data_IF_267892178405
#
_entry.id   IF_267892178405
#
_cell.length_a   1.000
_cell.length_b   1.000
_cell.length_c   1.000
_cell.angle_alpha   90.00
_cell.angle_beta   90.00
_cell.angle_gamma   90.00
#
_symmetry.space_group_name_H-M   'P 1'
#
loop_
_entity.id
_entity.type
_entity.pdbx_description
1 polymer ?
#
# COMPACT_ATOMS: atom_id res chain seq x y z
N UNK A 1 -75.71 1.62 36.50
CA UNK A 1 -75.71 1.50 34.61
C UNK A 1 -75.09 3.31 34.21
N UNK A 2 -73.92 2.97 33.66
CA UNK A 2 -73.26 4.03 32.94
C UNK A 2 -73.08 5.34 32.78
N UNK A 3 -72.27 6.09 33.30
CA UNK A 3 -70.67 6.08 32.53
C UNK A 3 -70.06 7.50 32.91
N UNK A 4 -68.31 7.19 32.38
CA UNK A 4 -67.40 7.69 32.75
C UNK A 4 -67.26 8.68 31.96
N UNK A 5 -66.74 10.41 32.07
CA UNK A 5 -66.00 10.99 30.81
C UNK A 5 -65.62 12.04 31.48
N UNK A 6 -64.20 12.34 31.32
CA UNK A 6 -63.52 12.95 32.15
C UNK A 6 -62.34 13.32 30.81
N UNK A 7 -62.44 14.60 30.84
CA UNK A 7 -61.60 15.55 30.14
C UNK A 7 -60.51 15.02 28.75
N UNK A 8 -60.54 16.44 28.02
CA UNK A 8 -59.70 16.73 26.94
C UNK A 8 -59.67 18.02 26.38
N UNK A 9 -58.61 18.48 26.71
CA UNK A 9 -57.76 19.57 26.44
C UNK A 9 -56.64 19.74 25.46
N UNK A 10 -56.44 20.07 24.17
CA UNK A 10 -55.56 20.62 23.25
C UNK A 10 -54.14 19.99 23.87
N UNK A 11 -53.40 19.68 22.76
CA UNK A 11 -51.90 20.42 22.29
C UNK A 11 -51.45 20.31 21.03
N UNK A 12 -50.58 21.12 20.44
CA UNK A 12 -50.36 20.81 18.79
C UNK A 12 -49.68 20.05 18.60
N UNK A 13 -49.90 19.15 17.20
CA UNK A 13 -48.61 19.12 16.44
C UNK A 13 -47.13 19.80 16.81
N UNK A 14 -46.35 19.56 16.53
CA UNK A 14 -44.86 19.44 16.04
C UNK A 14 -44.62 18.48 15.15
N UNK A 15 -44.23 18.87 13.87
CA UNK A 15 -43.53 18.10 12.85
C UNK A 15 -41.89 18.10 13.32
N UNK A 16 -41.78 16.88 14.27
CA UNK A 16 -39.96 16.42 14.50
C UNK A 16 -39.72 16.42 13.26
N UNK A 17 -38.91 17.18 12.36
CA UNK A 17 -37.74 16.86 11.80
C UNK A 17 -36.84 16.05 12.18
N UNK A 18 -36.88 14.64 11.60
CA UNK A 18 -35.81 13.80 11.35
C UNK A 18 -34.89 14.25 11.11
N UNK A 19 -33.80 14.90 11.33
CA UNK A 19 -32.81 15.44 10.16
C UNK A 19 -32.07 14.26 10.57
N UNK A 20 -31.89 13.27 9.34
CA UNK A 20 -31.29 12.26 9.05
C UNK A 20 -29.59 12.86 9.11
N UNK A 21 -28.71 12.57 10.47
CA UNK A 21 -27.61 12.49 9.91
C UNK A 21 -26.77 12.02 9.51
N UNK A 22 -26.91 12.10 8.23
CA UNK A 22 -25.57 10.87 7.15
C UNK A 22 -24.40 11.50 8.07
N UNK A 23 -23.69 10.81 8.64
CA UNK A 23 -22.04 10.83 8.92
C UNK A 23 -21.83 10.70 7.95
N UNK A 24 -21.30 12.10 7.71
CA UNK A 24 -20.55 12.02 6.64
C UNK A 24 -19.00 11.64 6.77
N UNK A 25 -18.19 10.82 6.41
CA UNK A 25 -17.26 9.87 6.59
C UNK A 25 -16.40 10.84 6.35
N UNK A 26 -15.85 11.66 7.42
CA UNK A 26 -14.61 12.57 7.39
C UNK A 26 -13.74 12.21 5.75
N UNK A 27 -13.33 12.38 4.74
CA UNK A 27 -12.29 12.19 3.76
C UNK A 27 -11.00 12.38 4.41
N UNK A 28 -10.27 11.25 4.79
CA UNK A 28 -8.80 10.88 5.21
C UNK A 28 -8.04 11.95 4.02
N UNK A 29 -6.99 12.73 4.71
CA UNK A 29 -6.16 13.53 3.77
C UNK A 29 -5.25 12.44 3.49
N UNK A 30 -4.85 12.52 1.75
CA UNK A 30 -4.03 11.58 1.18
C UNK A 30 -2.85 11.70 1.61
N UNK A 31 -2.55 12.35 2.46
CA UNK A 31 -1.07 12.31 3.65
C UNK A 31 -1.14 11.33 4.54
N UNK A 32 -2.20 10.81 4.85
CA UNK A 32 -2.70 9.67 5.88
C UNK A 32 -3.36 8.75 5.09
N UNK A 33 -2.84 7.86 3.90
CA UNK A 33 -3.40 7.11 2.61
C UNK A 33 -1.84 6.87 2.12
N UNK A 34 -2.18 5.03 2.35
CA UNK A 34 -0.97 4.63 1.80
C UNK A 34 -0.98 4.75 0.28
N UNK A 35 0.16 4.54 -0.17
CA UNK A 35 0.12 4.60 -1.86
C UNK A 35 1.05 3.00 -1.71
N UNK A 36 0.31 2.61 -3.00
CA UNK A 36 0.65 1.55 -4.12
C UNK A 36 0.54 1.93 -5.42
N UNK A 37 1.46 1.42 -6.32
CA UNK A 37 1.37 1.93 -7.28
C UNK A 37 0.53 3.04 -7.90
N UNK A 38 0.47 4.31 -7.43
CA UNK A 38 0.09 5.50 -7.37
C UNK A 38 -1.47 5.36 -7.09
N UNK A 39 -2.01 3.96 -6.45
CA UNK A 39 -3.25 3.91 -6.10
C UNK A 39 -2.98 4.28 -4.46
N UNK A 40 -3.73 5.46 -4.27
CA UNK A 40 -4.10 5.83 -2.73
C UNK A 40 -5.47 4.14 -1.96
N UNK A 41 -4.62 3.98 -0.58
CA UNK A 41 -5.93 3.06 0.12
C UNK A 41 -5.70 3.64 1.40
N UNK A 42 -7.20 4.04 1.86
CA UNK A 42 -7.33 4.43 2.97
C UNK A 42 -6.94 3.86 4.18
N UNK A 43 -7.18 4.49 5.65
CA UNK A 43 -6.49 3.33 7.05
C UNK A 43 -7.38 2.27 6.79
N UNK A 44 -6.70 1.43 7.42
CA UNK A 44 -7.23 0.01 7.50
C UNK A 44 -7.59 -0.66 6.02
N UNK A 45 -7.12 -0.61 5.05
CA UNK A 45 -7.37 -1.12 3.97
C UNK A 45 -6.42 -2.32 4.21
N UNK A 46 -6.61 -3.39 3.66
CA UNK A 46 -5.97 -4.46 3.40
C UNK A 46 -5.76 -4.89 1.88
N UNK A 47 -4.78 -4.99 1.66
CA UNK A 47 -4.23 -5.19 0.18
C UNK A 47 -3.49 -6.89 -0.11
N UNK A 48 -3.33 -7.50 -0.94
CA UNK A 48 -3.04 -8.62 -1.80
C UNK A 48 -1.85 -8.50 -2.44
N UNK A 49 -0.52 -8.97 -2.37
CA UNK A 49 0.62 -9.08 -3.50
C UNK A 49 1.44 -10.14 -2.90
N UNK A 50 2.23 -9.97 -4.25
CA UNK A 50 2.98 -11.11 -4.07
C UNK A 50 2.67 -12.46 -3.64
N UNK A 51 1.44 -12.96 -3.33
CA UNK A 51 0.95 -14.21 -1.58
C UNK A 51 1.13 -13.58 -0.38
N UNK A 52 1.14 -12.55 0.20
CA UNK A 52 0.98 -11.84 1.64
C UNK A 52 -0.11 -10.38 1.43
N UNK A 53 -0.46 -10.59 2.28
CA UNK A 53 -1.18 -9.64 2.87
C UNK A 53 -0.80 -7.99 3.42
N UNK A 54 -1.07 -6.92 2.98
CA UNK A 54 -0.23 -5.66 3.39
C UNK A 54 -1.77 -4.92 4.35
N UNK A 55 -1.04 -4.42 5.44
CA UNK A 55 -2.35 -3.33 5.93
C UNK A 55 -1.79 -2.26 5.90
N UNK A 56 -2.73 -1.52 5.12
CA UNK A 56 -2.42 0.13 5.20
C UNK A 56 -2.52 0.64 7.34
N UNK A 57 -1.75 1.30 7.28
CA UNK A 57 -1.50 1.87 8.47
C UNK A 57 -0.89 3.30 8.92
N UNK A 58 -0.19 3.19 10.42
CA UNK A 58 0.97 4.80 10.13
C UNK A 58 1.71 4.61 11.14
N UNK A 59 2.86 5.05 10.82
CA UNK A 59 3.80 4.30 12.24
C UNK A 59 3.41 5.39 13.37
N UNK A 60 4.69 5.67 14.30
CA UNK A 60 4.60 6.13 15.36
C UNK A 60 4.62 7.50 15.58
N UNK A 61 5.29 8.14 14.05
CA UNK A 61 4.93 9.34 13.63
C UNK A 61 4.29 10.02 12.53
N UNK A 62 2.82 9.02 12.79
CA UNK A 62 1.73 9.49 12.03
C UNK A 62 2.01 9.69 10.85
N UNK A 63 2.66 8.72 9.92
CA UNK A 63 3.34 8.64 8.32
C UNK A 63 2.54 7.38 8.48
N UNK A 64 1.90 7.53 6.77
CA UNK A 64 1.39 6.58 6.25
C UNK A 64 2.31 5.51 5.60
N UNK A 65 2.14 3.84 6.19
CA UNK A 65 2.62 2.79 5.61
C UNK A 65 2.11 1.76 5.93
N UNK A 66 2.53 0.81 4.75
CA UNK A 66 2.06 -0.58 4.60
C UNK A 66 2.58 -1.60 5.92
N UNK A 67 2.04 -2.63 6.71
CA UNK A 67 2.38 -3.19 7.56
C UNK A 67 1.96 -4.48 7.06
N UNK A 68 3.29 -5.23 6.72
CA UNK A 68 3.38 -6.90 6.33
C UNK A 68 2.87 -7.46 7.19
N UNK A 69 1.49 -8.57 6.63
CA UNK A 69 0.60 -9.23 7.33
C UNK A 69 1.52 -10.99 7.19
N UNK A 70 -0.03 -11.68 7.05
CA UNK A 70 0.59 -13.00 6.93
C UNK A 70 0.57 -13.41 5.18
N UNK A 71 1.07 -14.95 4.71
CA UNK A 71 0.86 -15.04 3.91
C UNK A 71 -0.56 -14.97 3.49
N UNK A 72 -0.91 -14.49 2.29
CA UNK A 72 -2.76 -14.75 1.45
C UNK A 72 -2.57 -15.47 0.85
N UNK A 73 -3.16 -16.32 0.29
CA UNK A 73 -3.53 -17.17 -1.40
C UNK A 73 -4.24 -16.69 -2.00
N UNK A 74 -4.04 -16.65 -3.01
CA UNK A 74 -5.38 -15.92 -3.92
C UNK A 74 -4.50 -14.66 -4.51
N UNK A 75 -5.62 -14.24 -5.87
CA UNK A 75 -4.81 -13.06 -6.73
C UNK A 75 -4.63 -11.86 -5.69
N UNK A 76 -3.69 -11.23 -6.61
CA UNK A 76 -3.78 -10.01 -5.77
C UNK A 76 -4.64 -9.06 -5.89
N UNK A 77 -4.99 -8.32 -5.19
CA UNK A 77 -6.01 -7.09 -5.18
C UNK A 77 -5.14 -5.22 -5.47
N UNK A 78 -4.14 -5.56 -6.01
CA UNK A 78 -3.21 -4.37 -6.67
C UNK A 78 -2.31 -4.95 -7.30
N UNK A 79 -1.68 -3.94 -8.34
CA UNK A 79 -0.91 -4.27 -9.56
C UNK A 79 0.04 -4.89 -8.81
N UNK A 80 0.55 -6.17 -9.07
CA UNK A 80 1.80 -7.25 -9.08
C UNK A 80 2.56 -7.54 -10.51
N UNK A 81 3.77 -7.02 -10.71
CA UNK A 81 4.90 -6.85 -9.62
C UNK A 81 4.38 -5.52 -9.04
N UNK A 82 3.53 -4.63 -9.08
CA UNK A 82 3.46 -3.32 -9.24
C UNK A 82 3.92 -1.89 -9.98
N UNK A 83 4.94 -1.84 -9.78
CA UNK A 83 5.72 -0.77 -10.79
C UNK A 83 6.64 -1.73 -12.02
N UNK A 84 6.03 -1.46 -13.50
CA UNK A 84 6.98 -1.86 -14.36
C UNK A 84 8.39 -1.71 -14.59
N UNK A 85 8.74 0.22 -14.08
CA UNK A 85 9.75 0.34 -13.99
C UNK A 85 10.11 1.50 -12.46
N UNK A 86 10.34 2.42 -12.87
CA UNK A 86 11.17 3.34 -12.14
C UNK A 86 9.94 3.49 -10.69
N UNK A 87 10.34 2.88 -9.75
CA UNK A 87 9.08 2.64 -8.69
C UNK A 87 9.34 3.83 -7.59
N UNK A 88 10.65 4.76 -7.25
CA UNK A 88 10.44 5.91 -6.35
C UNK A 88 9.02 6.57 -6.58
N UNK A 89 8.40 6.77 -5.55
CA UNK A 89 7.33 7.94 -5.31
C UNK A 89 6.00 7.25 -5.60
N UNK A 90 6.04 5.76 -6.46
CA UNK A 90 4.63 5.39 -6.01
C UNK A 90 3.99 4.87 -5.43
N UNK A 91 5.02 4.47 -4.25
CA UNK A 91 4.72 3.69 -2.94
C UNK A 91 4.84 3.84 -1.98
N UNK A 92 4.18 4.10 -0.99
CA UNK A 92 4.37 4.29 0.42
C UNK A 92 5.43 3.50 1.37
N UNK A 93 6.07 3.55 2.26
CA UNK A 93 7.09 2.82 3.06
C UNK A 93 6.12 1.54 4.19
N UNK A 94 6.87 0.50 3.47
CA UNK A 94 6.64 -1.10 3.80
C UNK A 94 5.62 -2.03 2.50
N UNK A 95 5.69 -1.04 1.32
CA UNK A 95 5.13 -1.74 0.38
C UNK A 95 6.40 -2.86 -0.18
N UNK A 96 5.84 -4.07 -0.78
CA UNK A 96 7.04 -4.48 -1.61
C UNK A 96 6.71 -4.78 -2.91
N UNK A 97 7.64 -5.26 -3.54
CA UNK A 97 7.56 -5.94 -4.84
C UNK A 97 8.81 -6.34 -5.12
N UNK A 98 8.72 -7.27 -6.31
CA UNK A 98 9.83 -7.73 -7.27
C UNK A 98 10.94 -6.51 -7.86
N UNK A 99 12.23 -6.82 -7.80
CA UNK A 99 13.01 -5.28 -8.29
C UNK A 99 12.59 -5.69 -9.85
N UNK A 100 13.35 -4.31 -10.46
CA UNK A 100 13.47 -3.87 -11.80
C UNK A 100 15.07 -3.73 -11.99
N UNK A 101 15.52 -3.54 -13.06
CA UNK A 101 16.64 -2.98 -13.36
C UNK A 101 16.71 -1.65 -12.95
N UNK A 102 15.86 -1.01 -12.38
CA UNK A 102 16.05 0.27 -11.94
C UNK A 102 16.49 -0.14 -10.30
N UNK A 103 17.05 -0.93 -9.93
CA UNK A 103 17.27 -1.30 -8.58
C UNK A 103 18.25 -2.79 -8.32
N UNK A 104 19.10 -2.67 -9.70
CA UNK A 104 19.98 -3.19 -9.97
C UNK A 104 21.41 -2.28 -9.10
N UNK A 105 22.14 -3.23 -8.68
CA UNK A 105 23.33 -2.52 -7.98
C UNK A 105 24.77 -3.15 -8.36
N UNK A 106 25.74 -2.87 -8.13
CA UNK A 106 27.39 -3.02 -7.92
C UNK A 106 27.66 -3.16 -6.71
N UNK A 107 28.55 -5.02 -6.06
CA UNK A 107 29.04 -5.12 -5.26
C UNK A 107 30.66 -5.40 -5.78
N UNK A 108 31.67 -4.65 -5.75
CA UNK A 108 32.81 -4.66 -6.10
C UNK A 108 32.62 -3.75 -8.04
N UNK A 109 32.93 -5.26 -8.97
CA UNK A 109 32.67 -5.14 -9.95
C UNK A 109 31.96 -5.52 -10.89
N UNK A 110 30.65 -6.60 -9.30
CA UNK A 110 29.98 -7.38 -10.17
C UNK A 110 28.37 -6.31 -9.82
N UNK A 111 27.98 -6.84 -11.20
CA UNK A 111 26.23 -6.01 -11.29
C UNK A 111 25.66 -7.04 -10.38
N UNK A 112 24.58 -6.87 -9.40
CA UNK A 112 24.00 -7.29 -8.66
C UNK A 112 22.60 -7.15 -9.45
N UNK A 113 22.22 -7.83 -10.32
CA UNK A 113 20.32 -7.53 -11.02
C UNK A 113 19.38 -7.50 -9.99
N UNK A 114 18.67 -6.60 -9.82
CA UNK A 114 17.63 -6.01 -9.35
C UNK A 114 16.36 -7.25 -9.52
N UNK A 115 16.16 -7.98 -10.18
CA UNK A 115 15.17 -8.53 -10.45
C UNK A 115 15.14 -9.68 -9.74
N UNK A 116 16.49 -9.72 -9.37
CA UNK A 116 16.15 -11.24 -8.20
C UNK A 116 16.05 -11.22 -7.20
N UNK A 117 15.72 -10.24 -6.77
CA UNK A 117 14.99 -9.85 -4.99
C UNK A 117 13.58 -9.12 -5.09
N UNK A 118 13.07 -9.31 -3.75
CA UNK A 118 12.01 -8.71 -3.89
C UNK A 118 12.29 -6.95 -2.65
N UNK A 119 12.40 -6.40 -3.36
CA UNK A 119 12.61 -5.34 -1.96
C UNK A 119 11.35 -4.60 -1.62
N UNK A 120 11.88 -3.44 -0.32
CA UNK A 120 11.09 -3.12 0.45
C UNK A 120 11.18 -1.41 0.53
N UNK A 121 10.53 -0.57 0.36
CA UNK A 121 10.25 0.74 0.47
C UNK A 121 10.54 0.96 1.95
N UNK A 122 11.80 1.39 2.26
CA UNK A 122 11.99 1.62 3.84
C UNK A 122 11.92 3.52 3.52
N UNK A 123 11.89 3.68 4.80
CA UNK A 123 12.22 5.35 5.12
C UNK A 123 13.32 5.60 5.66
N UNK A 124 14.09 6.59 5.67
CA UNK A 124 15.42 7.17 6.46
C UNK A 124 15.33 7.66 7.26
N UNK A 125 15.55 8.17 8.21
CA UNK A 125 15.88 9.26 9.49
C UNK A 125 15.40 10.49 8.84
N UNK A 126 15.37 10.92 8.12
CA UNK A 126 15.53 11.81 7.52
C UNK A 126 14.10 12.07 6.84
N UNK A 127 13.57 11.31 6.59
CA UNK A 127 11.90 11.02 5.40
C UNK A 127 12.16 10.61 3.96
N UNK A 128 13.66 9.93 3.83
CA UNK A 128 13.93 9.80 2.60
C UNK A 128 13.54 8.57 2.19
N UNK A 129 13.02 8.28 1.18
CA UNK A 129 12.30 6.88 0.63
C UNK A 129 13.63 6.37 -0.07
N UNK A 130 14.04 5.18 0.32
CA UNK A 130 14.75 3.87 -0.56
C UNK A 130 13.96 2.55 -0.94
N UNK A 131 14.49 1.65 -1.50
CA UNK A 131 14.15 0.62 -1.83
C UNK A 131 15.61 -0.31 -1.62
N UNK A 132 14.95 -1.26 -0.41
CA UNK A 132 15.90 -2.30 0.20
C UNK A 132 15.76 -3.97 0.00
N UNK A 133 16.71 -4.43 -0.45
CA UNK A 133 16.12 -6.19 -0.66
C UNK A 133 15.86 -6.50 0.59
N UNK A 134 14.66 -7.39 0.44
CA UNK A 134 14.14 -8.38 1.78
C UNK A 134 13.88 -9.65 1.74
N UNK A 135 14.04 -10.02 0.51
CA UNK A 135 14.08 -11.98 -0.18
C UNK A 135 14.01 -11.81 -1.59
N UNK A 136 14.44 -12.99 -1.78
CA UNK A 136 14.38 -13.72 -2.83
C UNK A 136 13.10 -13.52 -4.11
N UNK A 137 13.16 -12.76 -5.03
CA UNK A 137 11.84 -12.89 -6.19
C UNK A 137 11.16 -14.20 -6.20
N UNK A 138 12.11 -15.75 -6.01
CA UNK A 138 11.22 -16.49 -5.91
C UNK A 138 10.29 -16.96 -5.02
N UNK A 139 10.29 -16.05 -4.00
CA UNK A 139 9.16 -15.93 -2.68
C UNK A 139 7.90 -15.51 -2.88
N UNK A 140 7.85 -14.89 -3.89
CA UNK A 140 7.01 -13.70 -4.81
C UNK A 140 6.13 -14.43 -5.58
N UNK A 141 4.77 -14.93 -5.40
CA UNK A 141 3.70 -15.56 -6.25
C UNK A 141 3.34 -14.30 -7.51
N UNK A 142 3.57 -14.32 -8.84
CA UNK A 142 3.20 -13.89 -9.87
C UNK A 142 1.29 -13.55 -10.17
N UNK A 143 1.31 -13.16 -10.38
CA UNK A 143 -0.87 -13.32 -10.89
C UNK A 143 -0.66 -14.10 -12.04
N UNK A 144 -1.80 -14.70 -12.75
CA UNK A 144 -1.77 -14.52 -14.11
C UNK A 144 -1.50 -14.10 -15.12
N UNK A 145 -0.28 -14.58 -16.15
CA UNK A 145 -0.04 -13.57 -17.17
C UNK A 145 1.28 -12.28 -16.42
N UNK A 146 1.24 -12.43 -15.46
CA UNK A 146 2.57 -11.62 -14.53
C UNK A 146 3.85 -12.60 -14.58
N UNK A 147 4.99 -11.72 -14.82
CA UNK A 147 6.49 -12.46 -14.60
C UNK A 147 6.63 -11.43 -14.03
N UNK A 148 8.33 -12.01 -13.26
CA UNK A 148 9.65 -11.12 -13.33
C UNK A 148 9.82 -10.13 -14.14
N UNK A 149 10.34 -9.07 -14.08
CA UNK A 149 11.32 -8.20 -15.02
C UNK A 149 11.70 -9.07 -15.46
N UNK A 150 12.44 -8.27 -17.07
CA UNK A 150 13.36 -8.78 -18.05
C UNK A 150 14.74 -8.74 -17.31
N UNK A 151 15.51 -9.73 -17.86
CA UNK A 151 17.18 -9.07 -17.30
C UNK A 151 17.36 -7.93 -18.09
N UNK A 152 18.37 -7.49 -17.06
CA UNK A 152 18.92 -6.03 -16.89
C UNK A 152 19.64 -6.11 -18.27
N UNK A 153 19.26 -5.22 -19.22
CA UNK A 153 20.51 -4.54 -20.17
C UNK A 153 22.39 -4.15 -19.54
N UNK A 154 22.13 -3.71 -18.27
CA UNK A 154 22.94 -3.31 -17.80
C UNK A 154 24.28 -4.31 -17.71
N UNK A 155 25.19 -4.20 -17.49
CA UNK A 155 26.83 -5.80 -17.69
C UNK A 155 27.71 -5.33 -16.53
N UNK A 156 28.19 -6.21 -15.78
CA UNK A 156 29.16 -5.96 -15.00
C UNK A 156 30.24 -4.62 -15.45
N UNK A 157 30.10 -4.72 -17.36
CA UNK A 157 30.96 -3.74 -17.21
C UNK A 157 30.57 -2.06 -16.46
N UNK A 158 29.80 -1.74 -16.25
CA UNK A 158 29.14 -0.76 -15.83
C UNK A 158 29.56 -0.96 -14.13
N UNK A 159 30.17 -1.66 -13.83
CA UNK A 159 30.19 -1.45 -11.93
C UNK A 159 31.66 -1.15 -11.84
N UNK A 160 31.95 -0.06 -11.07
CA UNK A 160 33.00 0.06 -10.44
C UNK A 160 33.10 0.76 -9.48
N UNK A 161 33.86 0.23 -8.42
CA UNK A 161 34.20 0.55 -6.89
C UNK A 161 32.85 0.44 -6.18
N UNK A 162 31.82 -0.67 -6.67
CA UNK A 162 30.40 -1.19 -6.10
C UNK A 162 30.01 0.45 -6.83
N UNK A 163 30.15 1.22 -8.11
CA UNK A 163 29.21 2.27 -8.14
C UNK A 163 28.84 1.84 -9.05
N UNK A 164 27.59 2.25 -10.06
CA UNK A 164 26.92 1.78 -11.21
C UNK A 164 26.82 2.87 -12.43
N UNK A 165 27.77 2.55 -13.02
CA UNK A 165 28.09 4.00 -13.91
C UNK A 165 27.08 4.48 -15.22
#
# INVERSE_FOLDING_TARGET
MAGVALAGAIAAAAPGDAAGSLAREAVEPVAAQCLWADTAHPRGDIVTAGGWSYSCGIDAAGAARWIPGAAAPGPSTVPNPGAASAPAGHFSPGARQPGTEYTDYCVGDQLIEGRDNVYEVAAGGDGLLFWRPVADADSWAFDPGTHRAPPSARGSSLCRDSQLL
#
